data_IF_094972501983
#
_entry.id   IF_094972501983
#
_cell.length_a   1.000
_cell.length_b   1.000
_cell.length_c   1.000
_cell.angle_alpha   90.00
_cell.angle_beta   90.00
_cell.angle_gamma   90.00
#
_symmetry.space_group_name_H-M   'P 1'
#
loop_
_entity.id
_entity.type
_entity.pdbx_description
1 polymer ?
#
# COMPACT_ATOMS: atom_id res chain seq x y z
N UNK A 1 18.11 5.28 -7.34
CA UNK A 1 18.25 3.86 -7.46
C UNK A 1 16.43 3.74 -7.33
N UNK A 2 16.57 2.65 -8.19
CA UNK A 2 14.81 2.74 -8.36
C UNK A 2 13.59 1.70 -8.27
N UNK A 3 13.36 1.29 -7.19
CA UNK A 3 12.20 0.28 -6.83
C UNK A 3 11.22 0.62 -7.21
N UNK A 4 11.05 -0.74 -8.20
CA UNK A 4 9.84 -1.07 -9.05
C UNK A 4 8.41 -1.52 -7.80
N UNK A 5 7.38 -0.84 -8.24
CA UNK A 5 5.95 -1.82 -7.17
C UNK A 5 5.40 -2.55 -8.44
N UNK A 6 4.86 -3.62 -8.05
CA UNK A 6 4.01 -4.20 -9.13
C UNK A 6 2.71 -4.91 -8.37
N UNK A 7 2.09 -5.14 -9.24
CA UNK A 7 0.53 -5.59 -9.30
C UNK A 7 0.83 -6.75 -8.78
N UNK A 8 0.16 -7.78 -8.10
CA UNK A 8 0.16 -9.33 -7.18
C UNK A 8 0.07 -9.60 -8.08
N UNK A 9 -1.59 -9.28 -9.15
CA UNK A 9 -2.41 -10.07 -9.80
C UNK A 9 -1.79 -10.17 -11.50
N UNK A 10 -1.77 -8.77 -11.91
CA UNK A 10 -1.18 -8.56 -13.46
C UNK A 10 0.53 -8.27 -13.62
N UNK A 11 1.20 -8.34 -12.40
CA UNK A 11 2.30 -7.89 -12.54
C UNK A 11 2.89 -6.79 -12.87
N UNK A 12 2.13 -5.73 -13.74
CA UNK A 12 2.18 -4.66 -13.65
C UNK A 12 2.55 -3.57 -13.11
N UNK A 13 3.96 -2.74 -13.58
CA UNK A 13 4.37 -1.67 -12.23
C UNK A 13 3.49 -0.68 -12.24
N UNK A 14 3.13 -0.16 -10.92
CA UNK A 14 2.44 0.52 -10.50
C UNK A 14 2.69 2.06 -10.25
N UNK A 15 4.22 2.03 -10.39
CA UNK A 15 4.66 3.26 -9.72
C UNK A 15 5.50 4.25 -11.06
N UNK A 16 4.99 5.15 -11.18
CA UNK A 16 5.76 6.51 -12.10
C UNK A 16 6.51 7.92 -10.83
N UNK A 17 7.55 7.94 -12.11
CA UNK A 17 8.26 8.69 -10.92
C UNK A 17 8.44 8.61 -9.44
N UNK A 18 8.10 9.23 -8.94
CA UNK A 18 8.26 9.23 -7.28
C UNK A 18 6.92 8.68 -6.56
N UNK A 19 5.80 8.29 -7.51
CA UNK A 19 4.92 7.87 -6.88
C UNK A 19 4.25 6.37 -7.31
N UNK A 20 3.21 5.74 -6.42
CA UNK A 20 2.83 5.05 -6.76
C UNK A 20 1.23 5.11 -6.78
N UNK A 21 0.80 4.80 -8.65
CA UNK A 21 -0.15 4.87 -8.29
C UNK A 21 -1.44 3.90 -8.71
N UNK A 22 -2.49 4.25 -7.87
CA UNK A 22 -3.39 3.34 -6.94
C UNK A 22 -5.16 3.89 -7.68
N UNK A 23 -5.94 2.79 -8.49
CA UNK A 23 -7.32 2.98 -8.26
C UNK A 23 -7.63 3.10 -6.73
N UNK A 24 -8.85 4.11 -6.76
CA UNK A 24 -9.70 3.89 -5.53
C UNK A 24 -11.31 3.78 -5.06
N UNK A 25 -11.78 3.22 -4.14
CA UNK A 25 -12.97 3.28 -4.35
C UNK A 25 -13.17 3.75 -2.89
N UNK A 26 -14.53 4.86 -2.66
CA UNK A 26 -14.41 5.22 -1.89
C UNK A 26 -15.91 4.24 -0.64
N UNK A 27 -16.07 4.39 0.48
CA UNK A 27 -17.52 3.57 0.74
C UNK A 27 -18.63 4.07 0.13
N UNK A 28 -18.72 5.11 -0.20
CA UNK A 28 -20.22 6.25 -1.27
C UNK A 28 -19.71 5.79 -2.53
N UNK A 29 -18.87 4.93 -2.92
CA UNK A 29 -18.89 4.50 -4.47
C UNK A 29 -18.32 5.26 -5.11
N UNK A 30 -17.38 6.16 -4.79
CA UNK A 30 -16.87 7.57 -5.68
C UNK A 30 -15.34 6.63 -6.17
N UNK A 31 -15.24 6.69 -7.08
CA UNK A 31 -13.71 6.60 -8.10
C UNK A 31 -12.65 7.31 -8.17
N UNK A 32 -11.73 6.98 -7.97
CA UNK A 32 -10.96 8.37 -8.16
C UNK A 32 -9.23 7.27 -8.42
N UNK A 33 -7.82 8.07 -8.80
CA UNK A 33 -6.96 8.02 -8.60
C UNK A 33 -5.98 8.45 -7.51
N UNK A 34 -5.36 7.61 -6.45
CA UNK A 34 -4.16 8.29 -5.85
C UNK A 34 -3.26 8.08 -6.28
N UNK A 35 -2.01 9.05 -5.64
CA UNK A 35 -0.55 8.97 -6.19
C UNK A 35 -0.07 9.09 -4.62
N UNK A 36 0.44 7.78 -4.41
CA UNK A 36 1.10 7.70 -2.62
C UNK A 36 2.74 7.66 -3.12
N UNK A 37 3.60 8.23 -2.46
CA UNK A 37 5.35 7.88 -1.81
C UNK A 37 5.25 7.02 -2.46
N UNK A 38 6.33 6.74 -3.29
CA UNK A 38 7.30 5.76 -3.69
C UNK A 38 8.40 4.94 -2.42
N UNK A 39 8.63 6.05 -1.89
CA UNK A 39 8.94 6.14 -0.35
C UNK A 39 8.62 6.02 0.44
N UNK A 40 9.09 4.30 1.01
CA UNK A 40 8.21 3.98 2.28
C UNK A 40 8.63 4.90 3.40
N UNK A 41 7.59 4.80 4.61
CA UNK A 41 7.97 6.08 5.64
C UNK A 41 7.27 7.28 4.90
N UNK A 42 7.26 8.14 4.22
CA UNK A 42 6.68 9.05 3.30
C UNK A 42 5.40 9.02 3.15
N UNK A 43 4.08 9.47 3.67
CA UNK A 43 2.81 8.95 3.44
C UNK A 43 2.39 10.32 3.41
N UNK A 44 2.89 11.42 2.23
CA UNK A 44 2.78 12.42 1.19
C UNK A 44 1.85 11.50 0.21
N UNK A 45 0.38 11.94 -0.41
CA UNK A 45 -0.49 11.65 -0.88
C UNK A 45 -1.05 12.86 -1.46
N UNK A 46 -1.66 12.13 -2.85
CA UNK A 46 -2.49 13.16 -3.69
C UNK A 46 -3.46 12.78 -4.49
N UNK A 47 -4.52 13.15 -4.88
CA UNK A 47 -5.57 12.99 -5.30
C UNK A 47 -6.07 14.13 -6.76
N UNK A 48 -7.16 13.64 -7.38
CA UNK A 48 -8.08 14.77 -8.29
C UNK A 48 -8.55 16.36 -7.17
N UNK A 49 -8.19 17.35 -7.24
CA UNK A 49 -8.77 17.82 -6.47
C UNK A 49 -10.61 18.22 -5.88
N UNK A 50 -11.22 17.45 -6.78
CA UNK A 50 -12.66 17.03 -6.25
C UNK A 50 -12.79 15.44 -5.98
N UNK A 51 -11.79 14.51 -5.82
CA UNK A 51 -11.71 13.90 -4.66
C UNK A 51 -11.48 13.72 -3.70
N UNK A 52 -12.73 14.35 -2.91
CA UNK A 52 -12.75 14.44 -1.70
C UNK A 52 -13.00 12.87 -1.03
N UNK A 53 -11.75 12.70 0.05
CA UNK A 53 -11.37 12.14 0.94
C UNK A 53 -11.37 12.46 2.32
N UNK A 54 -12.39 11.59 3.37
CA UNK A 54 -12.04 12.18 4.87
C UNK A 54 -11.39 11.32 5.69
N UNK A 55 -10.71 11.86 6.49
CA UNK A 55 -9.58 11.21 7.69
C UNK A 55 -10.86 10.03 8.45
N UNK A 56 -10.07 8.82 8.87
CA UNK A 56 -10.86 7.55 9.11
C UNK A 56 -11.74 6.81 8.28
N UNK A 57 -11.64 7.47 6.79
CA UNK A 57 -12.71 6.49 5.69
C UNK A 57 -12.09 5.68 5.05
N UNK A 58 -12.60 4.52 4.74
CA UNK A 58 -12.18 3.20 4.26
C UNK A 58 -11.83 3.15 2.66
N UNK A 59 -10.67 3.17 2.09
CA UNK A 59 -10.57 3.13 0.87
C UNK A 59 -10.06 1.95 0.23
N UNK A 60 -11.44 1.24 -0.10
CA UNK A 60 -10.55 0.26 -0.97
C UNK A 60 -9.62 0.71 -2.22
N UNK A 61 -8.69 -0.36 -2.29
CA UNK A 61 -7.74 -0.09 -3.43
C UNK A 61 -7.58 -1.48 -4.31
N UNK A 62 -7.44 -0.89 -5.61
CA UNK A 62 -7.48 -1.80 -6.65
C UNK A 62 -6.32 -1.66 -7.64
N UNK A 63 -5.67 -1.96 -8.47
CA UNK A 63 -4.74 -2.28 -9.53
C UNK A 63 -5.37 -1.63 -10.76
N UNK A 64 -4.87 -0.40 -11.14
CA UNK A 64 -4.74 0.82 -12.09
C UNK A 64 -5.15 0.22 -13.44
N UNK A 65 -4.40 -1.03 -13.74
CA UNK A 65 -4.20 -1.70 -15.17
C UNK A 65 -5.27 -3.19 -15.12
N UNK A 66 -5.76 -3.38 -13.82
CA UNK A 66 -6.83 -4.81 -14.01
C UNK A 66 -7.45 -5.25 -13.12
N UNK A 67 -7.39 -3.65 -12.66
CA UNK A 67 -9.03 -3.67 -11.45
C UNK A 67 -8.86 -4.65 -10.45
N UNK A 68 -8.00 -5.59 -10.46
CA UNK A 68 -8.39 -6.49 -9.30
C UNK A 68 -7.81 -5.97 -7.63
N UNK A 69 -8.75 -6.42 -6.80
CA UNK A 69 -8.82 -5.80 -5.33
C UNK A 69 -7.29 -5.97 -4.67
N UNK A 70 -6.42 -4.99 -4.43
CA UNK A 70 -5.30 -5.15 -3.56
C UNK A 70 -5.21 -5.43 -2.44
N UNK A 71 -6.37 -5.60 -1.35
CA UNK A 71 -7.13 -5.76 -0.32
C UNK A 71 -6.13 -7.74 -0.12
N UNK A 72 -5.60 -7.02 1.10
CA UNK A 72 -4.34 -8.11 1.78
C UNK A 72 -4.84 -8.93 3.09
N UNK A 73 -6.60 -9.56 2.60
CA UNK A 73 -7.29 -10.70 3.57
C UNK A 73 -6.46 -11.50 3.95
N UNK A 74 -5.03 -11.95 4.17
CA UNK A 74 -4.38 -12.73 5.10
C UNK A 74 -3.65 -12.03 5.84
N UNK A 75 -3.56 -10.88 5.82
CA UNK A 75 -3.32 -10.25 7.32
C UNK A 75 -4.36 -9.46 8.32
N UNK A 76 -5.08 -8.91 7.30
CA UNK A 76 -6.48 -7.75 7.95
C UNK A 76 -6.52 -7.55 6.79
N UNK A 77 -8.31 -7.18 6.93
CA UNK A 77 -9.28 -6.66 6.27
C UNK A 77 -9.02 -5.08 6.09
N UNK A 78 -8.46 -4.32 6.56
CA UNK A 78 -8.05 -3.07 6.54
C UNK A 78 -6.16 -3.08 5.85
N UNK A 79 -6.15 -4.01 5.17
CA UNK A 79 -4.95 -3.70 4.53
C UNK A 79 -4.79 -3.81 2.76
N UNK A 80 -3.95 -2.92 2.48
CA UNK A 80 -3.63 -3.48 1.08
C UNK A 80 -2.06 -4.31 0.41
N UNK A 81 -2.06 -5.07 -0.43
CA UNK A 81 -0.48 -5.10 -0.80
C UNK A 81 -0.40 -5.12 -2.14
N UNK A 82 0.95 -4.78 -2.62
CA UNK A 82 1.89 -4.61 -3.15
C UNK A 82 2.83 -5.67 -3.18
N UNK A 83 3.80 -5.40 -4.44
CA UNK A 83 5.17 -6.65 -4.64
C UNK A 83 5.91 -5.09 -4.79
N UNK A 84 7.14 -5.08 -4.31
CA UNK A 84 8.59 -3.94 -4.62
C UNK A 84 9.65 -4.81 -4.70
N UNK A 85 10.22 -4.81 -5.95
CA UNK A 85 11.31 -5.19 -6.46
C UNK A 85 12.80 -3.92 -6.27
N UNK A 86 13.94 -4.44 -5.75
CA UNK A 86 15.09 -3.62 -5.41
C UNK A 86 15.67 -4.14 -6.92
N UNK A 87 17.26 -3.30 -6.87
CA UNK A 87 18.02 -3.41 -8.18
C UNK A 87 18.80 -5.03 -8.48
N UNK A 88 18.40 -6.13 -7.51
CA UNK A 88 18.67 -6.95 -7.08
C UNK A 88 17.60 -8.58 -7.96
N UNK A 89 16.46 -7.65 -8.36
CA UNK A 89 15.37 -7.95 -8.15
C UNK A 89 14.37 -9.31 -7.03
N UNK A 90 15.02 -8.79 -5.92
CA UNK A 90 14.54 -9.20 -4.47
C UNK A 90 13.33 -9.15 -4.39
N UNK A 91 12.19 -9.53 -4.60
CA UNK A 91 11.23 -9.07 -4.05
C UNK A 91 10.33 -8.76 -2.80
N UNK A 92 9.83 -8.14 -2.62
CA UNK A 92 9.35 -7.84 -1.10
C UNK A 92 8.21 -7.50 -1.04
N UNK A 93 7.12 -7.82 0.21
CA UNK A 93 5.42 -7.68 0.20
C UNK A 93 5.55 -6.28 0.99
N UNK A 94 5.26 -5.45 0.33
CA UNK A 94 4.53 -4.19 0.35
C UNK A 94 3.05 -3.91 1.18
N UNK A 95 2.89 -3.92 2.20
CA UNK A 95 1.04 -3.92 2.78
C UNK A 95 1.34 -2.24 3.64
N UNK A 96 0.09 -2.03 3.76
CA UNK A 96 0.00 -0.63 3.72
C UNK A 96 -2.06 -0.56 4.35
N UNK A 97 -2.60 0.35 5.05
CA UNK A 97 -3.32 0.59 5.35
C UNK A 97 -4.53 1.14 4.26
N UNK A 98 -5.99 0.56 3.87
CA UNK A 98 -6.65 1.34 3.17
C UNK A 98 -7.45 2.43 4.27
N UNK A 99 -7.17 2.58 5.49
CA UNK A 99 -7.93 4.02 6.22
C UNK A 99 -7.20 5.14 6.04
N UNK A 100 -7.54 6.43 5.14
CA UNK A 100 -7.48 7.64 5.58
C UNK A 100 -6.89 8.24 6.95
N UNK A 101 -5.28 8.76 7.02
CA UNK A 101 -4.72 9.03 8.21
C UNK A 101 -4.06 7.71 8.58
N UNK A 102 -4.29 6.85 8.80
CA UNK A 102 -3.55 6.06 9.01
C UNK A 102 -2.56 5.43 8.71
N UNK A 103 -1.51 5.89 8.69
CA UNK A 103 0.08 5.96 8.67
C UNK A 103 0.87 4.64 9.20
N UNK A 104 0.60 3.37 8.56
CA UNK A 104 0.89 2.05 8.64
C UNK A 104 1.65 1.86 7.23
N UNK A 105 3.17 1.08 7.13
CA UNK A 105 3.67 0.58 5.63
C UNK A 105 4.57 -0.97 7.15
N UNK A 106 4.43 -1.73 6.17
CA UNK A 106 5.57 -3.02 6.24
C UNK A 106 5.79 -4.00 4.90
N UNK A 107 7.09 -3.97 5.32
CA UNK A 107 7.74 -4.22 4.04
C UNK A 107 8.43 -5.49 4.43
N UNK A 108 7.73 -6.73 3.78
CA UNK A 108 8.21 -8.03 4.33
C UNK A 108 8.85 -8.79 3.65
N UNK A 109 10.30 -9.51 4.30
CA UNK A 109 10.43 -10.35 3.03
C UNK A 109 10.97 -11.92 4.07
N UNK A 110 10.44 -13.27 3.58
CA UNK A 110 10.50 -14.48 4.54
C UNK A 110 9.73 -13.84 6.18
N UNK A 111 10.65 -14.07 7.20
CA UNK A 111 10.38 -13.65 8.38
C UNK A 111 10.58 -12.18 9.08
N UNK A 112 11.43 -11.73 8.00
CA UNK A 112 11.78 -10.09 8.73
C UNK A 112 10.68 -9.09 8.31
N UNK A 113 9.67 -8.19 9.09
CA UNK A 113 9.04 -7.30 8.98
C UNK A 113 10.36 -6.32 9.67
N UNK A 114 9.93 -4.87 8.40
CA UNK A 114 10.50 -3.50 8.37
C UNK A 114 9.15 -2.77 8.48
N UNK A 115 9.16 -1.95 9.77
CA UNK A 115 7.47 -1.20 9.60
C UNK A 115 7.89 0.10 9.27
N UNK A 116 6.99 0.81 9.18
CA UNK A 116 7.16 2.26 9.31
C UNK A 116 5.74 3.48 9.75
N UNK A 117 5.97 3.94 9.83
CA UNK A 117 4.77 4.88 10.26
C UNK A 117 4.48 5.13 11.66
N UNK A 118 3.69 5.87 12.40
CA UNK A 118 3.00 6.58 13.41
C UNK A 118 2.18 4.98 14.30
N UNK A 119 1.34 4.40 13.04
CA UNK A 119 0.74 3.69 13.36
C UNK A 119 1.37 2.03 13.18
N UNK A 120 2.44 1.85 13.23
CA UNK A 120 3.00 0.74 12.70
C UNK A 120 2.95 -0.37 13.45
N UNK A 121 2.40 -0.22 15.00
CA UNK A 121 2.14 -1.32 16.19
C UNK A 121 1.11 -2.09 15.50
N UNK A 122 -0.26 -1.32 14.75
CA UNK A 122 -1.49 -1.60 14.86
C UNK A 122 -1.44 -3.28 13.86
N UNK A 123 -0.92 -3.77 13.32
CA UNK A 123 -0.80 -4.81 12.55
C UNK A 123 0.03 -6.07 12.65
N UNK A 124 0.98 -5.58 13.87
CA UNK A 124 2.17 -6.57 13.52
C UNK A 124 2.10 -7.63 14.15
N UNK A 125 0.84 -7.90 14.89
CA UNK A 125 0.70 -9.23 15.14
C UNK A 125 -0.33 -10.18 14.37
N UNK A 126 -0.41 -9.83 12.60
CA UNK A 126 -0.69 -10.20 12.25
C UNK A 126 -0.09 -11.09 10.98
N UNK A 127 1.13 -10.70 11.02
CA UNK A 127 2.39 -11.00 10.13
C UNK A 127 3.13 -12.57 10.61
N UNK A 128 2.61 -13.14 11.62
CA UNK A 128 2.80 -14.44 12.22
C UNK A 128 4.73 -14.26 12.71
N UNK A 129 5.21 -13.10 12.64
CA UNK A 129 6.52 -12.61 12.87
C UNK A 129 7.15 -12.08 14.40
N UNK A 130 8.16 -12.47 14.82
CA UNK A 130 8.50 -11.10 15.63
C UNK A 130 9.25 -9.88 15.04
N UNK A 131 8.23 -8.63 15.86
CA UNK A 131 8.71 -7.31 15.37
C UNK A 131 10.16 -7.30 15.89
N UNK A 132 11.06 -6.71 15.59
CA UNK A 132 12.05 -6.17 15.52
C UNK A 132 11.98 -4.77 15.92
N UNK A 133 12.12 -4.11 16.96
CA UNK A 133 11.72 -2.51 17.16
C UNK A 133 13.33 -2.48 16.99
#
# INVERSE_FOLDING_TARGET
MKNDFLCPYCKGKLNVKSNIVLAVRTETQKRGLIFLSSKLGNYESTTHPTFEIKKGEHLEIFCPMCHANLKAIEFDENLAKVFMTDESQKVYEIVFSEIVGEHCTYKIVDHNIESYGEHQNQYVNHFGAKARF
#
